data_IF_053202083416
#
_entry.id   IF_053202083416
#
_cell.length_a   1.000
_cell.length_b   1.000
_cell.length_c   1.000
_cell.angle_alpha   90.00
_cell.angle_beta   90.00
_cell.angle_gamma   90.00
#
_symmetry.space_group_name_H-M   'P 1'
#
loop_
_entity.id
_entity.type
_entity.pdbx_description
1 polymer ?
#
# COMPACT_ATOMS: atom_id res chain seq x y z
N UNK A 1 0.50 -37.36 -57.52
CA UNK A 1 0.49 -37.99 -56.32
C UNK A 1 -0.36 -36.96 -55.60
N UNK A 2 -1.90 -37.26 -55.67
CA UNK A 2 -2.63 -38.16 -55.38
C UNK A 2 -2.29 -39.04 -54.66
N UNK A 3 -3.42 -39.12 -53.51
CA UNK A 3 -4.92 -38.65 -53.40
C UNK A 3 -5.42 -38.42 -52.04
N UNK A 4 -6.70 -37.81 -52.02
CA UNK A 4 -7.99 -37.77 -52.01
C UNK A 4 -8.88 -38.97 -51.01
N UNK A 5 -9.69 -38.55 -50.22
CA UNK A 5 -10.94 -39.08 -50.18
C UNK A 5 -11.41 -37.86 -49.44
N UNK A 6 -12.61 -37.17 -49.77
CA UNK A 6 -13.84 -36.32 -48.61
C UNK A 6 -14.85 -37.54 -48.84
N UNK A 7 -15.61 -36.76 -47.92
CA UNK A 7 -17.30 -37.28 -47.39
C UNK A 7 -17.58 -36.06 -46.71
N UNK A 8 -18.55 -35.69 -48.28
CA UNK A 8 -19.36 -34.20 -47.69
C UNK A 8 -20.90 -35.08 -47.15
N UNK A 9 -21.86 -34.60 -46.41
CA UNK A 9 -23.29 -34.40 -46.81
C UNK A 9 -23.63 -33.22 -46.08
N UNK A 10 -24.66 -32.23 -46.36
CA UNK A 10 -25.49 -30.99 -46.74
C UNK A 10 -26.31 -31.02 -46.59
N UNK A 11 -27.59 -30.47 -45.70
CA UNK A 11 -29.22 -29.95 -46.26
C UNK A 11 -29.77 -30.43 -45.62
N UNK A 12 -30.34 -29.14 -45.06
CA UNK A 12 -31.87 -28.42 -45.37
C UNK A 12 -32.14 -27.34 -44.83
N UNK A 13 -31.85 -26.48 -45.33
CA UNK A 13 -32.82 -24.80 -44.44
C UNK A 13 -34.40 -25.08 -45.42
N UNK A 14 -35.38 -24.81 -44.31
CA UNK A 14 -36.52 -23.88 -45.28
C UNK A 14 -37.29 -23.26 -44.28
N UNK A 15 -37.17 -21.99 -44.98
CA UNK A 15 -38.00 -20.74 -44.55
C UNK A 15 -39.86 -20.63 -44.73
N UNK A 16 -40.57 -20.12 -43.83
CA UNK A 16 -41.79 -20.33 -44.44
C UNK A 16 -42.57 -19.34 -43.40
N UNK A 17 -42.67 -18.48 -43.66
CA UNK A 17 -43.21 -17.00 -43.35
C UNK A 17 -44.64 -17.10 -43.21
N UNK A 18 -45.15 -16.60 -42.35
CA UNK A 18 -47.23 -16.11 -42.20
C UNK A 18 -47.59 -15.98 -41.04
N UNK A 19 -47.89 -13.94 -40.46
CA UNK A 19 -48.76 -13.95 -40.57
C UNK A 19 -50.51 -14.49 -39.28
N UNK A 20 -50.87 -14.01 -38.44
CA UNK A 20 -50.79 -12.73 -38.12
C UNK A 20 -52.34 -12.40 -36.56
N UNK A 21 -52.61 -11.83 -36.27
CA UNK A 21 -53.20 -10.90 -35.11
C UNK A 21 -53.81 -12.05 -33.69
N UNK A 22 -53.73 -11.06 -32.40
CA UNK A 22 -54.01 -9.56 -32.28
C UNK A 22 -54.71 -9.64 -30.92
N UNK A 23 -54.21 -8.74 -29.94
CA UNK A 23 -55.01 -7.67 -29.44
C UNK A 23 -54.57 -6.92 -28.27
N UNK A 24 -54.75 -5.45 -28.32
CA UNK A 24 -54.44 -4.33 -27.94
C UNK A 24 -55.11 -4.80 -26.28
N UNK A 25 -54.64 -3.70 -25.37
CA UNK A 25 -54.08 -2.10 -25.60
C UNK A 25 -53.68 -2.02 -24.44
N UNK A 26 -52.95 -0.25 -24.22
CA UNK A 26 -52.18 0.46 -23.14
C UNK A 26 -52.51 0.77 -22.04
N UNK A 27 -52.03 1.65 -21.61
CA UNK A 27 -51.21 2.14 -19.82
C UNK A 27 -52.35 3.28 -19.72
N UNK A 28 -52.09 3.61 -18.39
CA UNK A 28 -52.13 4.75 -17.74
C UNK A 28 -52.48 4.93 -16.06
N UNK A 29 -52.01 5.40 -15.43
CA UNK A 29 -52.76 5.86 -14.32
C UNK A 29 -51.77 6.17 -13.06
N UNK A 30 -51.45 7.78 -13.02
CA UNK A 30 -50.32 8.23 -11.74
C UNK A 30 -51.36 9.31 -10.86
N UNK A 31 -50.80 9.55 -9.90
CA UNK A 31 -51.08 10.62 -8.46
C UNK A 31 -52.10 10.79 -7.78
N UNK A 32 -51.79 11.51 -6.57
CA UNK A 32 -52.58 11.95 -5.29
C UNK A 32 -52.85 11.36 -4.03
N UNK A 33 -52.60 11.54 -3.19
CA UNK A 33 -53.20 12.33 -2.25
C UNK A 33 -53.91 11.84 -1.29
N UNK A 34 -53.45 11.63 0.19
CA UNK A 34 -54.41 12.25 0.88
C UNK A 34 -53.74 11.90 2.89
N UNK A 35 -53.36 12.65 3.99
CA UNK A 35 -53.44 12.53 4.93
C UNK A 35 -55.16 13.13 5.90
N UNK A 36 -55.32 12.31 7.22
CA UNK A 36 -54.71 13.40 8.31
C UNK A 36 -54.43 11.90 9.56
N UNK A 37 -53.34 13.16 10.75
CA UNK A 37 -53.58 13.61 12.02
C UNK A 37 -53.82 12.56 12.78
N UNK A 38 -53.48 12.63 14.10
CA UNK A 38 -52.77 13.51 15.19
C UNK A 38 -52.41 12.95 16.33
N UNK A 39 -51.44 13.71 16.91
CA UNK A 39 -51.27 13.89 18.54
C UNK A 39 -50.73 12.79 19.48
N UNK A 40 -49.91 12.04 20.23
CA UNK A 40 -49.29 13.23 21.39
C UNK A 40 -48.06 12.81 21.70
N UNK A 41 -46.78 13.20 22.62
CA UNK A 41 -46.07 13.51 23.68
C UNK A 41 -44.82 13.17 24.07
N UNK A 42 -44.55 14.59 24.54
CA UNK A 42 -43.29 14.52 24.51
C UNK A 42 -43.02 14.35 26.07
N UNK A 43 -41.58 14.06 26.58
CA UNK A 43 -41.11 15.17 27.59
C UNK A 43 -39.74 15.98 27.50
N UNK A 44 -39.18 16.55 28.32
CA UNK A 44 -39.01 17.68 28.61
C UNK A 44 -36.95 17.51 28.76
N UNK A 45 -35.88 18.32 28.35
CA UNK A 45 -35.07 18.55 28.33
C UNK A 45 -34.41 18.48 30.17
N UNK A 46 -33.10 19.10 29.96
CA UNK A 46 -32.22 19.85 31.06
C UNK A 46 -31.12 17.75 31.66
N UNK A 47 -30.10 18.28 31.49
CA UNK A 47 -28.64 19.19 31.83
C UNK A 47 -27.49 18.84 32.11
N UNK A 48 -26.05 19.16 31.87
CA UNK A 48 -25.39 20.42 31.66
C UNK A 48 -24.38 20.45 31.44
N UNK A 49 -23.87 20.99 30.35
CA UNK A 49 -22.09 21.46 30.28
C UNK A 49 -21.70 21.85 30.83
N UNK A 50 -20.48 21.90 31.86
CA UNK A 50 -19.66 22.97 32.79
C UNK A 50 -18.89 23.21 31.76
N UNK A 51 -18.82 24.48 31.68
CA UNK A 51 -17.44 25.22 30.28
C UNK A 51 -17.14 25.70 32.04
N UNK A 52 -15.17 24.85 31.78
CA UNK A 52 -13.88 25.36 32.73
C UNK A 52 -13.46 26.74 32.24
N UNK A 53 -13.70 27.70 32.22
CA UNK A 53 -12.22 28.82 31.79
C UNK A 53 -11.56 28.81 32.29
N UNK A 54 -9.94 28.19 32.20
CA UNK A 54 -8.77 27.77 32.51
C UNK A 54 -7.90 28.65 31.99
N UNK A 55 -7.05 29.67 32.46
CA UNK A 55 -6.28 30.68 31.53
C UNK A 55 -5.50 30.25 30.43
N UNK A 56 -5.17 30.22 29.48
CA UNK A 56 -4.27 30.27 28.88
C UNK A 56 -3.38 31.27 29.10
N UNK A 57 -2.11 31.12 29.79
CA UNK A 57 -0.82 31.92 29.90
C UNK A 57 -0.17 31.56 28.72
N UNK A 58 -0.19 31.77 27.78
CA UNK A 58 0.60 31.91 26.35
C UNK A 58 2.09 32.04 26.75
N UNK A 59 2.60 30.97 26.83
CA UNK A 59 4.24 30.80 26.60
C UNK A 59 4.47 30.83 25.70
N UNK A 60 4.52 32.10 25.11
CA UNK A 60 5.32 32.33 23.95
C UNK A 60 6.72 31.39 23.52
N UNK A 61 6.66 30.25 22.81
CA UNK A 61 8.10 29.46 22.98
C UNK A 61 8.28 30.58 21.63
N UNK A 62 9.47 31.16 22.09
CA UNK A 62 10.35 31.94 20.77
C UNK A 62 10.71 31.69 19.55
N UNK A 63 10.19 32.04 18.75
CA UNK A 63 10.34 31.93 16.68
C UNK A 63 12.06 31.84 17.37
N UNK A 64 12.56 31.08 16.99
CA UNK A 64 14.24 30.53 16.92
C UNK A 64 14.43 31.16 15.66
N UNK A 65 13.76 32.33 15.42
CA UNK A 65 14.40 33.36 13.78
C UNK A 65 15.77 33.56 14.51
N UNK A 66 16.93 32.61 14.05
CA UNK A 66 18.21 32.92 14.49
C UNK A 66 19.07 31.44 13.82
N UNK A 67 18.45 30.52 13.36
CA UNK A 67 19.40 29.47 12.54
C UNK A 67 18.26 29.38 11.38
N UNK A 68 18.87 29.46 10.01
CA UNK A 68 17.76 29.32 8.94
C UNK A 68 17.52 28.19 8.82
N UNK A 69 15.67 28.45 8.47
CA UNK A 69 15.08 26.86 8.44
C UNK A 69 15.06 25.89 7.41
N UNK A 70 15.51 24.62 7.78
CA UNK A 70 15.36 23.58 6.36
C UNK A 70 14.39 23.76 5.76
N UNK A 71 13.02 23.87 5.88
CA UNK A 71 12.50 24.13 4.84
C UNK A 71 12.04 25.41 4.11
N UNK A 72 12.70 26.63 4.77
CA UNK A 72 12.60 27.28 4.21
C UNK A 72 13.90 27.66 2.69
N UNK A 73 14.86 27.02 3.56
CA UNK A 73 16.47 26.68 2.42
C UNK A 73 16.10 26.03 1.85
N UNK A 74 15.20 24.84 2.03
CA UNK A 74 14.82 23.75 0.51
C UNK A 74 13.81 24.20 -0.14
N UNK A 75 13.32 25.34 0.44
CA UNK A 75 12.19 26.07 -0.90
C UNK A 75 12.81 26.86 -2.00
N UNK A 76 13.59 27.55 -1.39
CA UNK A 76 14.81 28.10 -2.07
C UNK A 76 16.17 27.80 -3.03
N UNK A 77 16.65 26.34 -2.33
CA UNK A 77 16.84 25.07 -3.17
C UNK A 77 16.27 24.65 -4.23
N UNK A 78 15.05 24.20 -4.19
CA UNK A 78 13.99 23.52 -5.03
C UNK A 78 13.72 24.72 -6.55
N UNK A 79 13.55 25.96 -5.89
CA UNK A 79 13.20 26.91 -7.09
C UNK A 79 14.92 26.68 -8.45
N UNK A 80 15.71 26.43 -7.66
CA UNK A 80 17.02 26.40 -8.42
C UNK A 80 17.22 25.24 -9.01
N UNK A 81 17.03 23.85 -8.34
CA UNK A 81 16.72 22.48 -8.85
C UNK A 81 16.11 22.01 -9.59
N UNK A 82 14.75 22.26 -9.94
CA UNK A 82 13.61 22.42 -10.00
C UNK A 82 13.84 21.00 -11.30
N UNK A 83 14.79 21.64 -12.33
CA UNK A 83 15.39 21.06 -13.65
C UNK A 83 15.92 19.50 -13.55
N UNK A 84 16.76 19.48 -12.32
CA UNK A 84 17.84 18.83 -12.57
C UNK A 84 16.73 17.58 -11.77
N UNK A 85 15.92 17.83 -10.58
CA UNK A 85 15.14 16.56 -10.27
C UNK A 85 14.36 15.92 -11.55
N UNK A 86 13.29 16.99 -12.11
CA UNK A 86 13.30 16.42 -12.92
C UNK A 86 14.23 15.46 -13.71
N UNK A 87 15.52 15.87 -14.09
CA UNK A 87 15.76 15.27 -14.84
C UNK A 87 16.48 13.90 -14.44
N UNK A 88 16.83 14.01 -12.72
CA UNK A 88 17.24 12.98 -12.18
C UNK A 88 16.03 11.79 -12.45
N UNK A 89 14.81 12.28 -12.32
CA UNK A 89 12.86 10.85 -12.15
C UNK A 89 13.56 10.70 -13.69
N UNK A 90 13.49 11.33 -14.48
CA UNK A 90 13.47 10.56 -16.11
C UNK A 90 14.27 10.18 -16.22
N UNK A 91 15.58 10.06 -15.55
CA UNK A 91 16.51 9.12 -15.96
C UNK A 91 16.17 7.92 -15.65
N UNK A 92 15.96 8.01 -14.00
CA UNK A 92 15.61 6.26 -13.61
C UNK A 92 14.28 6.12 -14.29
N UNK A 93 13.28 6.41 -14.64
CA UNK A 93 11.94 6.14 -15.44
C UNK A 93 12.64 5.61 -16.58
N UNK A 94 13.77 5.98 -17.30
CA UNK A 94 13.99 5.74 -18.61
C UNK A 94 14.62 4.10 -18.45
N UNK A 95 15.67 4.03 -17.16
CA UNK A 95 16.32 2.87 -16.88
C UNK A 95 15.80 2.17 -15.66
N UNK A 96 14.25 1.80 -15.48
CA UNK A 96 14.01 0.67 -14.46
C UNK A 96 14.87 -0.57 -14.39
N UNK A 97 15.32 -0.68 -12.88
CA UNK A 97 15.29 -2.06 -12.93
C UNK A 97 14.37 -3.32 -12.06
N UNK A 98 14.73 -4.42 -12.40
CA UNK A 98 13.82 -5.37 -11.36
C UNK A 98 14.25 -5.23 -10.00
N UNK A 99 13.66 -5.76 -8.71
CA UNK A 99 13.61 -6.08 -7.12
C UNK A 99 14.70 -6.78 -7.58
N UNK A 100 16.28 -6.01 -6.41
CA UNK A 100 17.46 -6.94 -5.71
C UNK A 100 18.34 -7.13 -7.39
N UNK A 101 17.76 -6.12 -8.08
CA UNK A 101 18.96 -5.80 -9.64
C UNK A 101 19.51 -4.21 -9.97
N UNK A 102 18.85 -3.39 -8.85
CA UNK A 102 18.85 -2.15 -9.19
C UNK A 102 20.37 -2.06 -9.29
N UNK A 103 21.33 -2.23 -10.24
CA UNK A 103 22.54 -2.56 -10.20
C UNK A 103 23.15 -0.57 -10.60
N UNK A 104 22.32 -0.59 -11.84
CA UNK A 104 22.54 1.30 -12.37
C UNK A 104 21.46 2.05 -11.57
N UNK A 105 20.74 1.95 -11.16
CA UNK A 105 19.86 2.86 -10.03
C UNK A 105 20.80 2.90 -8.96
N UNK A 106 20.78 2.20 -8.21
CA UNK A 106 21.97 2.46 -7.07
C UNK A 106 23.33 3.10 -7.18
N UNK A 107 23.78 2.77 -8.73
CA UNK A 107 25.05 3.36 -8.89
C UNK A 107 24.77 5.08 -9.53
N UNK A 108 23.65 5.50 -9.81
CA UNK A 108 23.12 6.69 -10.17
C UNK A 108 22.99 7.52 -8.58
N UNK A 109 22.55 6.42 -8.03
CA UNK A 109 22.40 7.14 -6.46
C UNK A 109 23.23 7.59 -5.91
N UNK A 110 24.59 6.39 -5.71
CA UNK A 110 25.94 6.57 -5.10
C UNK A 110 26.56 8.02 -5.89
N UNK A 111 26.65 8.19 -6.99
CA UNK A 111 27.38 9.30 -7.63
C UNK A 111 26.84 10.15 -8.05
N UNK A 112 25.60 10.38 -7.64
CA UNK A 112 24.85 11.83 -7.57
C UNK A 112 24.67 12.52 -5.90
N UNK A 113 25.07 11.43 -4.62
CA UNK A 113 25.44 11.93 -3.66
C UNK A 113 26.86 12.19 -3.08
N UNK A 114 27.55 11.40 -3.43
CA UNK A 114 28.84 11.79 -3.52
C UNK A 114 29.44 12.91 -4.31
N UNK A 115 28.96 13.41 -5.58
CA UNK A 115 28.80 14.57 -6.32
C UNK A 115 28.20 15.64 -5.10
N UNK A 116 27.29 15.63 -4.07
CA UNK A 116 27.05 16.47 -3.40
C UNK A 116 27.84 16.75 -2.42
N UNK A 117 28.53 15.52 -2.25
CA UNK A 117 29.86 15.97 -1.18
C UNK A 117 29.52 15.36 -0.07
N UNK A 118 28.67 14.25 -0.17
CA UNK A 118 28.49 12.91 0.87
C UNK A 118 29.01 11.45 0.71
N UNK A 119 28.83 10.90 1.92
CA UNK A 119 29.70 9.89 1.98
C UNK A 119 28.51 8.59 2.06
N UNK A 120 27.85 7.97 0.68
CA UNK A 120 27.13 6.81 0.54
C UNK A 120 27.52 5.42 1.05
N UNK A 121 27.20 4.91 1.55
CA UNK A 121 27.26 3.25 2.12
C UNK A 121 26.09 2.30 1.57
N UNK A 122 26.90 1.54 0.48
CA UNK A 122 26.19 0.93 -0.03
C UNK A 122 25.87 -0.30 0.84
N UNK A 123 24.62 -0.76 0.15
CA UNK A 123 23.79 -2.14 1.16
C UNK A 123 24.59 -3.61 0.50
N UNK A 124 24.82 -4.72 1.56
CA UNK A 124 24.85 -5.84 0.49
C UNK A 124 24.09 -5.95 -0.56
N UNK A 125 24.18 -6.41 -2.05
CA UNK A 125 23.68 -6.10 -2.97
C UNK A 125 23.40 -4.91 -3.42
N UNK A 126 22.60 -3.92 -3.84
CA UNK A 126 21.65 -2.91 -4.12
C UNK A 126 20.97 -2.11 -2.97
N UNK A 127 20.91 -0.99 -3.24
CA UNK A 127 20.45 0.46 -2.09
C UNK A 127 21.83 0.55 -1.50
N UNK A 128 21.32 1.78 -0.81
CA UNK A 128 22.49 2.67 -0.28
C UNK A 128 22.19 3.49 1.02
N UNK A 129 22.32 3.74 1.98
CA UNK A 129 22.06 4.75 3.20
C UNK A 129 23.16 5.97 2.86
N UNK A 130 22.57 6.54 3.69
CA UNK A 130 23.91 8.16 3.64
C UNK A 130 22.99 9.03 4.56
N UNK A 131 24.74 9.11 5.80
CA UNK A 131 23.87 9.91 7.34
C UNK A 131 24.22 11.47 6.63
N UNK A 132 23.84 12.29 7.21
CA UNK A 132 23.96 14.15 7.07
C UNK A 132 23.55 14.57 8.29
N UNK A 133 24.79 15.65 8.64
CA UNK A 133 25.11 15.96 10.36
C UNK A 133 25.29 14.89 11.15
N UNK A 134 25.77 15.67 12.20
CA UNK A 134 26.16 15.33 13.42
C UNK A 134 25.98 15.07 14.56
N UNK A 135 26.57 14.72 15.73
CA UNK A 135 25.82 14.64 16.70
C UNK A 135 25.04 13.10 17.04
N UNK A 136 24.91 12.75 18.93
CA UNK A 136 24.90 11.43 19.18
C UNK A 136 23.34 11.09 19.68
N UNK A 137 22.78 12.58 18.79
CA UNK A 137 21.28 12.44 18.85
C UNK A 137 20.60 11.46 18.26
N UNK A 138 19.30 11.14 18.36
CA UNK A 138 18.27 9.87 17.71
C UNK A 138 18.30 10.39 16.32
N UNK A 139 18.53 9.35 15.61
CA UNK A 139 18.83 10.16 13.84
C UNK A 139 17.23 9.78 13.56
N UNK A 140 17.08 10.81 12.17
CA UNK A 140 15.58 10.91 12.03
C UNK A 140 16.33 10.26 10.11
N UNK A 141 15.28 9.36 10.18
CA UNK A 141 15.20 8.67 8.57
C UNK A 141 14.02 8.52 7.96
N UNK A 142 14.55 9.13 6.46
CA UNK A 142 13.27 9.13 5.42
C UNK A 142 14.05 7.64 4.41
N UNK A 143 12.87 6.94 4.03
CA UNK A 143 13.47 5.80 3.26
C UNK A 143 12.85 6.26 1.55
N UNK A 144 12.94 5.96 0.77
CA UNK A 144 12.60 5.87 -0.93
C UNK A 144 12.73 4.10 -1.17
N UNK A 145 11.96 3.69 -1.78
CA UNK A 145 12.37 2.77 -2.31
C UNK A 145 12.35 3.05 -4.10
N UNK A 146 13.68 2.02 -4.38
CA UNK A 146 14.08 2.17 -5.52
C UNK A 146 14.19 1.24 -6.59
N UNK A 147 13.03 0.02 -6.65
CA UNK A 147 12.61 -0.91 -7.47
C UNK A 147 11.80 -0.56 -8.63
N UNK A 148 11.57 -1.54 -9.72
CA UNK A 148 10.65 -1.17 -10.78
C UNK A 148 9.98 -2.88 -10.99
N UNK A 149 8.62 -2.84 -11.64
CA UNK A 149 8.04 -3.60 -11.98
C UNK A 149 8.06 -4.60 -13.33
N UNK A 150 7.68 -5.50 -13.60
CA UNK A 150 7.99 -6.55 -14.44
C UNK A 150 6.78 -6.37 -15.41
N UNK A 151 6.75 -4.91 -16.07
CA UNK A 151 5.73 -4.78 -17.14
C UNK A 151 6.16 -3.91 -18.01
N UNK A 152 5.30 -3.60 -19.47
CA UNK A 152 5.73 -3.02 -20.37
C UNK A 152 4.84 -1.35 -20.56
N UNK A 153 5.76 -0.55 -20.83
CA UNK A 153 5.28 0.77 -20.46
C UNK A 153 4.46 1.17 -21.77
N UNK A 154 3.33 1.38 -21.46
CA UNK A 154 2.74 2.05 -22.85
C UNK A 154 2.49 3.63 -22.89
N UNK A 155 2.89 4.39 -21.75
CA UNK A 155 2.82 6.24 -21.68
C UNK A 155 2.74 6.81 -23.44
N UNK A 156 4.06 6.36 -23.68
CA UNK A 156 3.94 7.21 -25.04
C UNK A 156 5.24 8.18 -24.80
N UNK A 157 5.14 8.34 -23.29
CA UNK A 157 6.28 9.80 -22.99
C UNK A 157 7.91 9.22 -23.49
N UNK A 158 7.99 11.47 -24.10
CA UNK A 158 9.71 10.56 -24.19
C UNK A 158 10.91 10.74 -23.55
N UNK A 159 10.59 10.49 -22.05
CA UNK A 159 11.51 9.77 -21.00
C UNK A 159 11.15 8.42 -20.71
N UNK A 160 10.10 7.20 -21.50
CA UNK A 160 9.45 6.17 -21.22
C UNK A 160 10.79 5.17 -21.16
N UNK A 161 10.57 3.65 -20.42
CA UNK A 161 11.18 2.77 -20.53
C UNK A 161 11.90 2.37 -21.33
N UNK A 162 13.70 2.81 -21.44
CA UNK A 162 14.16 1.86 -22.60
C UNK A 162 14.51 0.32 -22.18
N UNK A 163 13.92 -0.23 -20.82
CA UNK A 163 14.22 -1.59 -20.78
C UNK A 163 12.76 -2.20 -21.18
N UNK A 164 13.07 -2.97 -22.40
CA UNK A 164 12.01 -3.99 -22.84
C UNK A 164 10.53 -4.74 -20.97
N UNK A 165 10.15 -4.45 -21.16
CA UNK A 165 9.26 -5.68 -20.04
C UNK A 165 9.38 -4.94 -18.36
N UNK A 166 10.13 -3.89 -18.52
CA UNK A 166 10.70 -3.27 -17.01
C UNK A 166 9.89 -1.40 -17.23
N UNK A 167 8.77 -1.20 -15.97
CA UNK A 167 8.62 -0.06 -15.64
C UNK A 167 8.35 0.57 -14.46
N UNK A 168 8.86 2.47 -13.93
CA UNK A 168 8.55 2.54 -12.66
C UNK A 168 6.72 3.15 -12.45
N UNK A 169 5.89 1.92 -12.75
CA UNK A 169 4.42 2.14 -12.77
C UNK A 169 4.00 2.54 -11.03
N UNK A 170 4.76 2.35 -9.98
CA UNK A 170 4.25 2.67 -8.60
C UNK A 170 4.84 3.98 -8.10
N UNK A 171 5.63 4.28 -8.50
CA UNK A 171 6.34 5.92 -8.45
C UNK A 171 7.92 5.84 -7.86
N UNK A 172 8.65 4.65 -7.60
CA UNK A 172 9.43 4.23 -7.21
C UNK A 172 11.10 5.21 -7.37
N UNK A 173 10.61 5.88 -8.76
CA UNK A 173 11.46 6.77 -9.31
C UNK A 173 11.04 8.23 -8.79
N UNK A 174 10.19 8.44 -8.58
CA UNK A 174 9.99 9.79 -7.62
C UNK A 174 10.23 9.76 -6.39
N UNK A 175 9.84 8.85 -5.58
CA UNK A 175 10.27 8.21 -4.37
C UNK A 175 11.82 8.70 -3.82
N UNK A 176 12.23 7.56 -4.80
CA UNK A 176 13.85 8.18 -4.81
C UNK A 176 13.90 9.56 -4.92
N UNK A 177 13.83 9.67 -6.46
CA UNK A 177 14.29 11.58 -6.31
C UNK A 177 14.02 12.30 -5.43
N UNK A 178 12.81 12.29 -4.65
CA UNK A 178 12.38 12.95 -3.40
C UNK A 178 13.69 13.08 -2.23
N UNK A 179 13.67 11.82 -1.96
CA UNK A 179 14.99 11.63 -0.86
C UNK A 179 16.01 11.79 -1.43
N UNK A 180 16.68 11.63 -2.39
CA UNK A 180 17.76 12.07 -3.13
C UNK A 180 18.26 13.69 -3.23
N UNK A 181 16.69 14.28 -3.36
CA UNK A 181 16.21 15.95 -3.74
C UNK A 181 17.04 16.28 -2.33
N UNK A 182 16.02 16.06 -1.39
CA UNK A 182 16.05 16.18 0.32
C UNK A 182 17.98 16.03 0.58
N UNK A 183 18.51 14.85 0.79
CA UNK A 183 20.02 14.67 0.85
C UNK A 183 20.82 15.74 0.43
N UNK A 184 20.46 16.05 -0.66
CA UNK A 184 21.31 17.19 -1.92
C UNK A 184 20.89 18.47 -0.98
N UNK A 185 19.38 18.92 -0.91
CA UNK A 185 19.34 20.01 -0.21
C UNK A 185 20.08 20.27 1.15
N UNK A 186 20.18 19.38 1.89
CA UNK A 186 20.77 19.32 3.36
C UNK A 186 22.34 19.11 3.58
N UNK A 187 22.64 18.23 2.54
CA UNK A 187 23.95 18.46 2.06
C UNK A 187 24.72 20.18 1.69
N UNK A 188 23.73 21.17 1.06
CA UNK A 188 23.95 22.29 0.80
C UNK A 188 23.78 23.10 2.04
N UNK A 189 22.47 22.81 2.46
CA UNK A 189 22.27 23.94 4.16
C UNK A 189 23.59 23.63 5.04
N UNK A 190 23.88 22.18 5.07
CA UNK A 190 24.82 21.91 6.65
C UNK A 190 26.39 22.90 5.70
N UNK A 191 26.48 23.41 5.00
CA UNK A 191 27.59 23.96 4.57
C UNK A 191 27.54 25.40 5.39
N UNK A 192 26.39 25.89 5.62
CA UNK A 192 26.14 27.87 5.56
C UNK A 192 25.64 27.50 7.01
N UNK A 193 24.64 26.48 7.82
CA UNK A 193 24.15 26.63 8.46
C UNK A 193 24.10 24.78 10.06
N UNK A 194 24.39 24.74 10.80
CA UNK A 194 24.76 23.51 11.30
C UNK A 194 23.04 22.68 11.49
N UNK A 195 23.25 21.41 10.84
CA UNK A 195 22.11 20.74 11.13
C UNK A 195 21.52 20.46 12.75
N UNK A 196 20.41 20.57 12.95
CA UNK A 196 20.07 20.35 14.27
C UNK A 196 19.71 18.93 14.47
N UNK A 197 20.13 18.03 13.66
CA UNK A 197 19.70 16.48 13.69
C UNK A 197 20.91 15.65 12.96
N UNK A 198 20.58 14.63 13.48
CA UNK A 198 21.19 13.45 12.28
C UNK A 198 20.45 13.12 11.39
N UNK A 199 19.83 13.31 9.86
CA UNK A 199 19.59 12.64 8.88
C UNK A 199 19.88 11.00 8.29
N UNK A 200 19.03 10.46 8.50
CA UNK A 200 19.36 8.94 7.38
C UNK A 200 18.66 9.42 6.32
N UNK A 201 19.15 9.09 5.14
CA UNK A 201 18.28 8.62 3.76
C UNK A 201 18.69 7.06 3.28
N UNK A 202 17.75 6.32 3.59
CA UNK A 202 17.54 4.98 2.81
C UNK A 202 16.95 4.80 1.66
N UNK A 203 17.70 4.66 1.08
CA UNK A 203 17.12 4.08 -0.35
C UNK A 203 17.44 2.39 -0.50
N UNK A 204 16.00 1.73 -0.51
CA UNK A 204 15.79 0.48 -0.78
C UNK A 204 15.75 -0.03 -1.29
N UNK A 205 16.56 -1.22 -2.10
CA UNK A 205 15.71 -2.00 -2.71
C UNK A 205 14.69 -3.12 -2.52
N UNK A 206 13.74 -3.87 -4.04
CA UNK A 206 12.78 -4.76 -3.47
C UNK A 206 11.84 -4.51 -3.37
N UNK A 207 10.75 -3.56 -2.86
CA UNK A 207 9.68 -3.47 -2.52
C UNK A 207 8.44 -4.46 -3.10
N UNK A 208 8.72 -4.57 -4.30
CA UNK A 208 7.61 -5.26 -4.90
C UNK A 208 7.66 -6.72 -4.86
N UNK A 209 8.45 -6.95 -4.49
CA UNK A 209 8.66 -8.44 -4.08
C UNK A 209 8.16 -9.43 -3.06
N UNK A 210 7.53 -10.46 -3.13
CA UNK A 210 7.37 -10.92 -1.37
C UNK A 210 8.46 -11.34 -0.70
N UNK A 211 8.16 -10.89 0.58
CA UNK A 211 9.47 -11.24 1.13
C UNK A 211 9.59 -9.40 1.59
N UNK A 212 10.04 -8.30 0.69
CA UNK A 212 10.08 -7.35 0.27
C UNK A 212 11.78 -6.68 0.96
N UNK A 213 12.58 -6.23 0.02
CA UNK A 213 13.92 -5.94 0.33
C UNK A 213 14.09 -5.06 2.01
N UNK A 214 13.14 -4.59 2.34
CA UNK A 214 13.10 -3.54 3.77
C UNK A 214 13.91 -4.56 5.03
N UNK A 215 13.47 -5.87 4.90
CA UNK A 215 14.25 -6.99 5.72
C UNK A 215 15.78 -6.98 5.59
N UNK A 216 16.04 -7.06 4.42
CA UNK A 216 17.53 -6.99 4.70
C UNK A 216 18.52 -5.35 4.37
N UNK A 217 17.69 -4.51 4.39
CA UNK A 217 18.41 -3.49 4.91
C UNK A 217 18.20 -3.22 6.18
N UNK A 218 17.53 -3.84 6.90
CA UNK A 218 17.28 -3.80 8.73
C UNK A 218 18.41 -4.70 8.71
N UNK A 219 18.62 -5.88 8.64
CA UNK A 219 19.89 -6.41 8.68
C UNK A 219 21.04 -6.41 8.20
N UNK A 220 21.02 -5.32 7.76
CA UNK A 220 22.80 -4.53 6.97
C UNK A 220 22.52 -3.19 8.35
N UNK A 221 21.50 -3.35 9.20
CA UNK A 221 22.12 -2.56 10.12
C UNK A 221 21.67 -1.02 9.81
N UNK A 222 20.83 -0.56 8.55
CA UNK A 222 20.55 0.67 8.66
C UNK A 222 19.24 1.68 9.44
N UNK A 223 18.81 0.53 11.04
CA UNK A 223 18.23 1.22 11.61
C UNK A 223 18.87 1.05 13.10
N UNK A 224 19.96 1.18 13.16
CA UNK A 224 21.04 1.67 13.92
C UNK A 224 21.09 3.02 14.31
N UNK A 225 20.52 3.58 15.57
CA UNK A 225 20.36 4.88 16.11
C UNK A 225 19.26 5.72 15.34
N UNK A 226 18.51 4.75 14.83
CA UNK A 226 17.02 5.75 13.88
C UNK A 226 16.20 5.83 15.30
N UNK A 227 15.52 6.73 15.77
CA UNK A 227 14.92 7.05 16.24
C UNK A 227 13.40 7.30 15.70
N UNK A 228 13.08 7.41 14.56
CA UNK A 228 11.96 7.55 14.15
C UNK A 228 12.29 7.47 12.17
N UNK A 229 11.31 6.92 11.48
CA UNK A 229 11.22 7.14 10.40
C UNK A 229 10.12 7.29 9.65
N UNK A 230 10.65 8.09 8.05
CA UNK A 230 8.98 8.58 7.34
C UNK A 230 9.36 7.95 5.57
N UNK A 231 8.53 7.85 5.24
CA UNK A 231 8.03 7.37 3.96
C UNK A 231 7.25 8.49 3.04
N UNK A 232 7.06 8.35 2.19
CA UNK A 232 6.22 8.77 0.53
C UNK A 232 5.73 7.84 -0.28
N UNK A 233 4.40 7.63 -0.66
CA UNK A 233 3.74 7.04 -1.65
C UNK A 233 3.64 7.25 -2.60
N UNK A 234 3.45 7.58 -3.79
CA UNK A 234 2.31 8.57 -4.61
C UNK A 234 1.23 7.60 -4.46
N UNK A 235 0.16 8.44 -4.26
CA UNK A 235 -0.93 8.53 -4.94
C UNK A 235 -2.18 9.39 -5.97
N UNK A 236 -1.98 8.13 -6.97
CA UNK A 236 -2.64 8.82 -8.24
C UNK A 236 -4.16 9.32 -7.86
N UNK A 237 -4.56 8.85 -6.98
CA UNK A 237 -6.13 9.36 -6.76
C UNK A 237 -6.13 11.21 -6.10
N UNK A 238 -4.90 11.33 -5.28
CA UNK A 238 -4.99 12.76 -4.69
C UNK A 238 -3.81 13.68 -5.68
N UNK A 239 -4.72 14.78 -5.46
CA UNK A 239 -4.12 15.80 -6.65
C UNK A 239 -2.69 15.96 -6.20
N UNK A 240 -1.55 16.47 -7.15
CA UNK A 240 -0.78 17.47 -7.05
C UNK A 240 -0.83 18.16 -5.65
N UNK A 241 0.28 18.42 -4.64
CA UNK A 241 -0.06 19.13 -3.70
C UNK A 241 -0.83 19.20 -2.52
N UNK A 242 -1.65 18.07 -2.84
CA UNK A 242 -2.43 17.60 -1.66
C UNK A 242 -1.69 16.50 -0.85
N UNK A 243 -1.72 15.99 0.36
CA UNK A 243 -1.26 15.11 1.36
C UNK A 243 -2.06 14.35 1.86
N UNK A 244 -2.21 12.54 1.55
CA UNK A 244 -3.25 12.33 2.39
C UNK A 244 -2.11 11.34 3.66
N UNK A 245 -2.63 11.75 4.45
CA UNK A 245 -2.09 11.13 6.34
C UNK A 245 -3.07 10.00 6.79
N UNK A 246 -3.08 9.63 7.76
CA UNK A 246 -3.47 8.62 8.50
C UNK A 246 -2.79 8.24 9.67
N UNK A 247 -3.15 8.44 10.70
CA UNK A 247 -3.08 7.56 12.34
C UNK A 247 -3.27 5.88 11.59
N UNK A 248 -2.36 4.97 12.33
CA UNK A 248 -2.94 4.07 12.41
C UNK A 248 -2.02 2.98 11.37
N UNK A 249 -3.26 2.46 10.82
CA UNK A 249 -2.80 1.62 9.67
C UNK A 249 -3.11 2.27 8.14
N UNK A 250 -2.46 2.36 7.55
CA UNK A 250 -2.77 2.95 6.20
C UNK A 250 -2.31 2.04 5.01
N UNK A 251 -1.48 0.51 5.37
CA UNK A 251 -1.85 -0.49 4.05
C UNK A 251 -2.48 -1.69 5.13
N UNK A 252 -2.93 -2.80 4.58
CA UNK A 252 -3.30 -3.81 5.26
C UNK A 252 -2.17 -4.76 5.05
N UNK A 253 -1.70 -5.93 5.99
CA UNK A 253 -1.19 -7.50 5.45
C UNK A 253 -1.85 -7.86 4.57
N UNK A 254 -1.07 -8.44 4.06
CA UNK A 254 -1.26 -9.71 3.00
C UNK A 254 -0.94 -11.14 3.01
N UNK A 255 -1.35 -11.70 3.59
CA UNK A 255 -1.03 -13.38 4.13
C UNK A 255 -1.85 -14.26 2.53
N UNK A 256 -0.54 -15.46 2.07
CA UNK A 256 -1.21 -15.93 1.27
C UNK A 256 -1.19 -17.83 2.50
N UNK A 257 -3.02 -18.47 2.04
CA UNK A 257 -3.19 -19.17 2.60
C UNK A 257 -3.25 -20.73 1.47
N UNK A 258 -2.79 -21.72 2.00
CA UNK A 258 -3.53 -22.99 1.14
C UNK A 258 -3.67 -24.21 2.25
N UNK A 259 -5.22 -24.68 1.77
CA UNK A 259 -5.25 -25.81 2.49
C UNK A 259 -5.17 -27.10 1.69
N UNK A 260 -4.74 -28.24 2.27
CA UNK A 260 -4.91 -29.07 1.63
C UNK A 260 -5.61 -30.73 2.31
N UNK A 261 -6.64 -30.34 1.50
CA UNK A 261 -7.43 -31.79 2.19
C UNK A 261 -7.48 -33.11 1.27
N UNK A 262 -7.05 -33.75 1.97
CA UNK A 262 -6.64 -35.24 1.44
C UNK A 262 -7.41 -36.48 2.08
N UNK A 263 -7.80 -37.57 1.92
CA UNK A 263 -8.49 -38.57 1.96
C UNK A 263 -8.29 -40.27 1.12
N UNK A 264 -8.88 -41.41 1.24
CA UNK A 264 -8.88 -42.23 0.34
C UNK A 264 -9.71 -42.60 -0.93
N UNK A 265 -10.36 -41.58 -0.84
CA UNK A 265 -11.25 -41.12 -1.97
C UNK A 265 -11.93 -42.35 -2.02
N UNK A 266 -12.84 -42.71 -3.39
CA UNK A 266 -13.91 -43.68 -3.41
C UNK A 266 -14.90 -43.33 -4.23
N UNK A 267 -15.84 -44.57 -4.19
CA UNK A 267 -17.16 -44.21 -5.08
C UNK A 267 -18.52 -43.40 -4.01
N UNK A 268 -19.17 -42.61 -5.06
CA UNK A 268 -19.65 -41.54 -4.75
C UNK A 268 -21.37 -42.27 -3.91
N UNK A 269 -21.70 -43.89 -4.32
CA UNK A 269 -22.50 -44.54 -4.03
C UNK A 269 -22.29 -45.33 -2.54
N UNK A 270 -21.02 -44.81 -1.81
CA UNK A 270 -20.62 -45.91 -0.29
C UNK A 270 -19.99 -44.60 0.41
N UNK A 271 -20.50 -43.25 0.51
CA UNK A 271 -19.87 -42.05 1.17
C UNK A 271 -19.62 -42.72 2.40
N UNK A 272 -19.75 -43.93 3.14
CA UNK A 272 -19.66 -44.17 4.51
C UNK A 272 -17.83 -45.24 4.48
N UNK A 273 -17.41 -45.46 3.63
CA UNK A 273 -16.68 -45.71 3.25
C UNK A 273 -15.11 -45.13 3.17
N UNK A 274 -15.52 -43.30 3.19
CA UNK A 274 -14.60 -42.79 2.69
C UNK A 274 -14.52 -41.18 3.18
N UNK A 275 -13.93 -40.31 3.20
CA UNK A 275 -14.09 -38.86 3.90
C UNK A 275 -14.30 -38.19 2.10
N UNK A 276 -15.57 -37.29 2.46
CA UNK A 276 -16.07 -36.71 1.50
C UNK A 276 -15.73 -35.20 1.17
N UNK A 277 -14.48 -35.32 0.59
CA UNK A 277 -13.64 -34.06 0.37
C UNK A 277 -14.41 -32.99 0.15
N UNK A 278 -15.09 -32.86 -0.86
CA UNK A 278 -15.49 -31.83 -1.11
C UNK A 278 -16.70 -30.73 -0.15
N UNK A 279 -17.28 -32.18 0.38
CA UNK A 279 -18.29 -31.66 1.67
C UNK A 279 -17.34 -30.62 2.52
N UNK A 280 -15.91 -31.56 2.76
CA UNK A 280 -15.27 -30.45 3.74
C UNK A 280 -14.90 -29.58 3.88
N UNK A 281 -14.19 -29.41 2.27
CA UNK A 281 -14.37 -28.24 1.03
C UNK A 281 -14.99 -27.15 1.48
N UNK A 282 -16.18 -27.59 0.57
CA UNK A 282 -17.23 -26.51 1.23
C UNK A 282 -17.64 -26.12 2.50
N UNK A 283 -17.31 -26.82 3.47
CA UNK A 283 -17.32 -25.99 4.66
C UNK A 283 -16.95 -25.44 5.21
N UNK A 284 -15.27 -25.79 4.80
CA UNK A 284 -14.12 -24.49 5.11
C UNK A 284 -14.58 -23.51 4.41
N UNK A 285 -15.03 -23.67 3.21
CA UNK A 285 -15.19 -22.62 2.40
C UNK A 285 -16.23 -21.24 2.98
N UNK A 286 -17.10 -21.67 3.14
CA UNK A 286 -17.93 -21.05 3.98
C UNK A 286 -18.25 -20.55 5.83
N UNK A 287 -17.65 -21.65 6.67
CA UNK A 287 -17.64 -21.55 7.62
C UNK A 287 -16.59 -20.84 8.48
N UNK A 288 -15.30 -21.05 8.02
CA UNK A 288 -13.84 -20.42 8.17
C UNK A 288 -13.92 -19.07 7.88
N UNK A 289 -14.69 -17.96 7.18
CA UNK A 289 -14.60 -16.72 7.04
C UNK A 289 -15.95 -16.27 8.32
N UNK A 290 -16.85 -16.47 8.12
CA UNK A 290 -18.09 -16.56 9.31
C UNK A 290 -17.45 -16.73 10.78
N UNK A 291 -16.66 -17.71 10.95
CA UNK A 291 -16.20 -17.78 11.99
C UNK A 291 -15.08 -16.80 12.38
N UNK A 292 -14.02 -16.77 11.71
CA UNK A 292 -12.67 -15.46 12.30
C UNK A 292 -13.55 -14.23 12.26
N UNK A 293 -14.56 -13.83 11.34
CA UNK A 293 -14.87 -12.65 11.57
C UNK A 293 -16.08 -12.32 13.17
N UNK A 294 -15.99 -13.65 13.88
CA UNK A 294 -16.36 -13.69 15.18
C UNK A 294 -15.12 -13.72 15.94
N UNK A 295 -14.17 -14.31 15.75
CA UNK A 295 -12.61 -14.76 16.74
C UNK A 295 -11.94 -13.31 16.37
N UNK A 296 -12.05 -12.80 15.52
CA UNK A 296 -11.11 -11.48 15.44
C UNK A 296 -12.42 -10.49 15.41
N UNK A 297 -11.65 -9.00 16.26
CA UNK A 297 -12.36 -8.04 16.32
C UNK A 297 -12.64 -7.07 15.03
N UNK A 298 -14.18 -7.09 15.10
CA UNK A 298 -14.68 -6.65 13.08
C UNK A 298 -13.99 -5.33 12.85
N UNK A 299 -13.52 -4.20 13.97
CA UNK A 299 -12.95 -2.99 13.41
C UNK A 299 -11.47 -3.05 12.81
N UNK A 300 -11.20 -4.46 13.01
CA UNK A 300 -9.64 -4.77 12.66
C UNK A 300 -9.59 -4.44 10.87
N UNK A 301 -10.78 -5.18 10.16
CA UNK A 301 -11.03 -5.00 8.58
C UNK A 301 -10.37 -6.42 8.09
N UNK A 302 -10.48 -7.32 8.84
CA UNK A 302 -9.86 -8.64 8.65
C UNK A 302 -10.70 -9.14 7.55
N UNK A 303 -10.01 -9.88 6.49
CA UNK A 303 -11.10 -10.18 5.34
C UNK A 303 -10.33 -11.20 5.54
N UNK A 304 -10.88 -12.74 4.78
CA UNK A 304 -10.62 -14.26 4.84
C UNK A 304 -10.98 -13.95 2.87
N UNK A 305 -10.26 -14.40 2.00
CA UNK A 305 -11.29 -14.48 0.69
C UNK A 305 -10.39 -15.77 0.31
N UNK A 306 -10.86 -16.95 -0.17
CA UNK A 306 -10.64 -17.91 -1.14
C UNK A 306 -11.01 -17.84 -2.52
N UNK A 307 -9.63 -17.54 -3.08
CA UNK A 307 -9.33 -17.32 -4.88
C UNK A 307 -9.40 -18.71 -5.90
N UNK A 308 -9.49 -20.09 -5.12
CA UNK A 308 -9.30 -21.10 -5.66
C UNK A 308 -9.58 -22.25 -5.29
N UNK A 309 -10.17 -23.19 -5.72
CA UNK A 309 -10.91 -24.34 -5.40
C UNK A 309 -10.54 -25.65 -6.12
N UNK A 310 -9.62 -26.35 -5.97
CA UNK A 310 -9.42 -27.58 -7.17
C UNK A 310 -9.55 -28.55 -6.31
N UNK A 311 -10.47 -29.61 -7.02
CA UNK A 311 -10.63 -31.41 -6.28
C UNK A 311 -11.83 -31.81 -7.13
N UNK A 312 -11.43 -33.13 -7.66
CA UNK A 312 -12.49 -34.17 -8.14
C UNK A 312 -12.12 -34.06 -9.63
N UNK A 313 -12.71 -35.16 -10.20
CA UNK A 313 -12.50 -34.86 -11.78
C UNK A 313 -13.85 -35.83 -13.10
N UNK A 314 -14.61 -36.70 -11.65
CA UNK A 314 -15.40 -37.47 -12.11
C UNK A 314 -16.99 -37.27 -11.45
N UNK A 315 -18.24 -36.77 -11.43
CA UNK A 315 -19.02 -37.13 -10.76
C UNK A 315 -19.41 -38.20 -10.01
N UNK A 316 -19.17 -39.39 -10.12
CA UNK A 316 -19.74 -40.71 -9.80
C UNK A 316 -18.28 -41.31 -8.43
N UNK A 317 -17.04 -40.35 -8.48
CA UNK A 317 -15.98 -40.57 -7.56
C UNK A 317 -15.88 -39.35 -6.49
N UNK A 318 -15.13 -39.74 -5.34
CA UNK A 318 -14.68 -39.24 -4.37
C UNK A 318 -13.60 -38.79 -4.64
N UNK A 319 -12.85 -37.81 -4.69
CA UNK A 319 -10.99 -37.65 -5.17
C UNK A 319 -10.45 -37.71 -3.64
N UNK A 320 -9.15 -38.01 -3.92
CA UNK A 320 -8.38 -38.10 -2.99
C UNK A 320 -7.27 -37.04 -2.16
N UNK A 321 -7.79 -35.74 -3.01
CA UNK A 321 -7.14 -34.35 -2.95
C UNK A 321 -8.46 -33.68 -2.88
N UNK A 322 -8.56 -32.58 -2.48
CA UNK A 322 -9.16 -31.06 -2.80
C UNK A 322 -8.06 -29.66 -1.79
N UNK A 323 -7.83 -29.06 -2.93
CA UNK A 323 -7.28 -28.04 -2.58
C UNK A 323 -7.74 -26.51 -2.79
N UNK A 324 -7.96 -25.59 -1.57
CA UNK A 324 -8.16 -24.04 -1.43
C UNK A 324 -7.04 -23.23 -1.11
N UNK A 325 -6.91 -22.01 -1.95
CA UNK A 325 -5.96 -20.87 -1.84
C UNK A 325 -6.68 -20.10 -1.86
N UNK A 326 -6.24 -18.66 -0.83
CA UNK A 326 -6.65 -17.77 -0.16
C UNK A 326 -5.95 -17.06 -0.02
N UNK A 327 -6.42 -15.52 0.20
CA UNK A 327 -5.49 -14.12 0.76
C UNK A 327 -6.49 -14.34 2.44
N UNK A 328 -5.41 -13.60 3.48
CA UNK A 328 -5.73 -13.12 5.06
C UNK A 328 -5.42 -11.87 4.49
N UNK A 329 -6.45 -10.94 4.84
CA UNK A 329 -5.83 -9.91 5.04
C UNK A 329 -6.23 -8.62 6.14
N UNK A 330 -5.62 -7.75 6.89
CA UNK A 330 -6.02 -7.37 7.83
C UNK A 330 -5.35 -5.57 8.28
N UNK A 331 -5.77 -4.96 9.07
CA UNK A 331 -5.46 -3.91 9.19
C UNK A 331 -4.92 -3.15 10.59
N UNK A 332 -4.70 -4.59 10.94
CA UNK A 332 -4.62 -4.61 13.08
C UNK A 332 -3.02 -5.60 12.98
N UNK A 333 -2.06 -5.05 13.09
CA UNK A 333 -0.80 -5.98 13.17
C UNK A 333 -0.99 -6.88 14.74
N UNK A 334 -1.34 -6.89 15.79
CA UNK A 334 -1.99 -7.49 16.46
C UNK A 334 -2.54 -8.97 16.07
N UNK A 335 -3.48 -8.69 15.28
CA UNK A 335 -4.50 -9.45 15.12
C UNK A 335 -3.35 -9.98 13.63
N UNK A 336 -2.74 -10.00 12.98
CA UNK A 336 -1.27 -10.67 11.89
C UNK A 336 -0.67 -11.29 12.61
N UNK A 337 -0.28 -10.71 13.87
CA UNK A 337 0.96 -11.59 14.32
C UNK A 337 0.09 -12.85 15.10
N UNK A 338 -0.57 -13.14 15.09
CA UNK A 338 -1.92 -14.31 15.71
C UNK A 338 -2.65 -15.15 14.21
N UNK A 339 -2.33 -14.55 13.47
CA UNK A 339 -3.39 -15.04 12.38
C UNK A 339 -3.40 -16.69 11.83
N UNK A 340 -2.27 -16.80 11.57
CA UNK A 340 -1.61 -17.74 11.27
C UNK A 340 -2.15 -19.04 12.13
N UNK A 341 -2.34 -18.88 13.94
CA UNK A 341 -2.50 -19.72 14.75
C UNK A 341 -4.06 -19.46 14.83
N UNK A 342 -4.67 -18.48 14.45
CA UNK A 342 -6.02 -18.45 14.61
C UNK A 342 -6.92 -19.56 13.54
N UNK A 343 -5.99 -18.95 12.21
CA UNK A 343 -6.59 -19.71 10.30
C UNK A 343 -6.69 -21.60 11.02
N UNK A 344 -5.47 -21.50 11.64
CA UNK A 344 -5.09 -23.34 12.17
C UNK A 344 -6.33 -24.02 12.38
N UNK A 345 -5.83 -23.29 14.16
CA UNK A 345 -7.27 -23.40 14.76
C UNK A 345 -8.38 -23.93 14.40
N UNK A 346 -8.89 -22.61 13.49
CA UNK A 346 -10.26 -22.79 13.04
C UNK A 346 -10.87 -23.71 11.83
N UNK A 347 -9.73 -23.96 11.02
CA UNK A 347 -9.54 -25.04 9.70
C UNK A 347 -9.72 -26.54 10.63
N UNK A 348 -8.94 -26.78 11.81
CA UNK A 348 -9.01 -28.20 12.05
C UNK A 348 -9.89 -28.25 12.64
N UNK A 349 -10.86 -27.36 13.14
CA UNK A 349 -12.36 -27.77 13.91
C UNK A 349 -13.32 -27.87 13.00
N UNK A 350 -13.22 -27.42 11.75
CA UNK A 350 -13.74 -27.31 11.18
C UNK A 350 -13.96 -28.54 10.26
N UNK A 351 -12.68 -29.16 9.95
CA UNK A 351 -12.90 -30.62 9.40
C UNK A 351 -12.27 -31.71 10.33
N UNK A 352 -12.43 -31.76 11.08
CA UNK A 352 -11.90 -32.55 12.74
C UNK A 352 -13.46 -33.76 12.44
N UNK A 353 -14.73 -33.07 12.15
CA UNK A 353 -16.00 -33.85 11.46
C UNK A 353 -16.07 -34.67 10.72
N UNK A 354 -15.14 -34.59 9.90
CA UNK A 354 -15.12 -34.69 8.43
C UNK A 354 -14.77 -36.51 7.85
N UNK A 355 -13.29 -36.36 9.02
CA UNK A 355 -12.74 -37.68 9.24
C UNK A 355 -11.70 -37.68 7.48
N UNK A 356 -11.64 -36.34 6.84
CA UNK A 356 -10.85 -35.74 6.22
C UNK A 356 -9.23 -35.32 6.78
N UNK A 357 -7.74 -35.51 6.48
CA UNK A 357 -6.71 -35.46 6.92
C UNK A 357 -6.70 -33.91 6.33
N UNK A 358 -6.41 -33.31 6.98
CA UNK A 358 -5.73 -32.02 6.64
C UNK A 358 -4.15 -31.18 6.76
N UNK A 359 -3.96 -30.16 6.28
CA UNK A 359 -2.25 -29.84 5.97
C UNK A 359 -2.49 -28.29 5.53
N UNK A 360 -2.41 -27.41 6.95
CA UNK A 360 -2.38 -25.69 6.43
C UNK A 360 -1.01 -25.34 5.86
N UNK A 361 -0.98 -24.92 4.98
CA UNK A 361 0.42 -24.07 4.53
C UNK A 361 0.16 -22.48 4.49
N UNK A 362 0.75 -21.71 5.74
CA UNK A 362 0.05 -20.50 6.02
C UNK A 362 2.00 -19.72 5.83
N UNK A 363 2.09 -18.73 4.54
CA UNK A 363 2.46 -17.92 3.69
C UNK A 363 2.47 -16.67 4.67
N UNK A 364 3.46 -16.10 5.84
CA UNK A 364 2.90 -14.56 6.12
C UNK A 364 3.89 -13.94 5.31
N UNK A 365 3.27 -12.78 5.12
CA UNK A 365 3.45 -11.56 4.31
C UNK A 365 3.94 -10.65 4.89
N UNK A 366 3.55 -9.27 4.32
CA UNK A 366 3.98 -8.48 4.93
C UNK A 366 3.16 -7.85 6.17
N UNK A 367 3.47 -7.01 7.29
CA UNK A 367 2.14 -6.72 8.04
C UNK A 367 1.85 -4.52 7.90
N UNK A 368 0.70 -4.66 8.24
CA UNK A 368 0.23 -3.13 7.86
C UNK A 368 1.20 -2.68 7.83
N UNK A 369 1.41 -1.29 7.53
CA UNK A 369 2.27 -0.18 7.90
C UNK A 369 1.08 0.49 8.94
N UNK A 370 1.70 0.49 10.15
CA UNK A 370 1.27 1.13 11.34
C UNK A 370 1.69 2.66 11.67
N UNK A 371 0.77 3.50 11.07
CA UNK A 371 1.85 5.15 11.17
C UNK A 371 1.51 5.27 12.93
N UNK A 372 2.65 5.93 13.25
CA UNK A 372 2.74 6.27 14.62
C UNK A 372 2.02 7.75 15.05
N UNK A 373 0.95 8.16 15.95
CA UNK A 373 0.33 8.86 15.83
C UNK A 373 1.36 10.74 16.26
N UNK A 374 2.59 10.34 17.08
CA UNK A 374 3.50 11.46 16.58
C UNK A 374 3.99 12.21 15.67
N UNK A 375 4.35 10.90 15.21
CA UNK A 375 5.29 11.01 13.79
C UNK A 375 4.25 11.69 12.45
N UNK A 376 2.59 10.91 12.61
CA UNK A 376 2.20 11.63 11.76
C UNK A 376 1.51 13.08 11.81
N UNK A 377 1.42 13.58 13.21
CA UNK A 377 1.23 14.54 14.00
C UNK A 377 2.26 15.59 12.89
N UNK A 378 3.61 15.12 12.99
CA UNK A 378 4.88 16.10 12.81
C UNK A 378 4.77 15.93 11.09
N UNK A 379 4.04 15.33 10.33
CA UNK A 379 3.69 15.23 8.70
C UNK A 379 2.59 16.42 8.78
N UNK A 380 1.64 16.37 9.78
CA UNK A 380 0.69 17.11 9.15
C UNK A 380 1.32 18.61 9.75
N UNK A 381 1.80 18.79 10.68
CA UNK A 381 2.96 20.16 11.17
C UNK A 381 3.59 20.85 9.41
N UNK A 382 4.57 19.90 8.88
CA UNK A 382 5.00 20.04 7.42
C UNK A 382 4.29 19.89 6.64
N UNK A 383 3.44 19.26 6.69
CA UNK A 383 2.10 19.73 5.42
C UNK A 383 1.61 20.72 5.24
N UNK A 384 1.05 21.15 6.10
CA UNK A 384 0.46 22.66 6.86
C UNK A 384 2.03 24.12 6.36
N UNK A 385 3.38 23.76 6.01
CA UNK A 385 3.84 24.49 5.67
C UNK A 385 4.27 24.32 4.51
N UNK A 386 3.78 23.39 3.44
CA UNK A 386 3.83 23.33 2.43
C UNK A 386 2.62 24.05 1.68
N UNK A 387 0.95 23.58 2.43
CA UNK A 387 -0.01 24.14 1.76
C UNK A 387 -1.23 24.16 2.75
N UNK A 388 -1.63 25.03 3.45
CA UNK A 388 -2.42 25.27 4.64
C UNK A 388 -3.56 24.36 4.41
N UNK A 389 -4.01 24.42 3.35
CA UNK A 389 -5.29 23.54 2.63
C UNK A 389 -5.11 22.38 2.13
N UNK A 390 -3.93 21.56 1.50
CA UNK A 390 -3.50 20.44 1.25
C UNK A 390 -3.45 19.18 1.40
N UNK A 391 -3.83 18.83 3.23
CA UNK A 391 -4.01 17.74 3.67
C UNK A 391 -5.15 17.05 3.75
N UNK A 392 -5.29 15.53 3.84
CA UNK A 392 -6.34 14.80 3.27
C UNK A 392 -5.99 13.67 3.72
N UNK A 393 -7.22 13.22 4.41
CA UNK A 393 -7.68 12.10 5.26
C UNK A 393 -7.07 10.70 4.65
N UNK A 394 -5.75 10.15 4.47
CA UNK A 394 -6.06 8.95 3.56
C UNK A 394 -6.90 7.67 3.78
N UNK A 395 -7.42 7.05 2.54
CA UNK A 395 -7.83 5.55 2.60
C UNK A 395 -6.83 4.42 3.06
N UNK A 396 -7.40 3.42 4.18
CA UNK A 396 -6.21 2.21 4.33
C UNK A 396 -6.62 1.73 2.71
N UNK A 397 -5.43 1.54 2.69
CA UNK A 397 -5.14 0.77 1.44
C UNK A 397 -5.22 -0.80 1.49
N UNK A 398 -5.40 -1.13 1.08
CA UNK A 398 -5.51 -3.38 0.88
C UNK A 398 -4.75 -3.71 0.74
N UNK A 399 -3.54 -3.47 -0.08
CA UNK A 399 -2.42 -3.66 -0.53
C UNK A 399 -0.96 -3.73 0.59
N UNK A 400 -0.12 -4.28 0.51
CA UNK A 400 0.97 -4.23 1.35
C UNK A 400 1.77 -3.49 1.25
N UNK A 401 3.00 -3.60 2.05
CA UNK A 401 3.64 -1.84 1.73
C UNK A 401 4.84 -2.76 2.76
N UNK A 402 6.05 -3.20 2.72
CA UNK A 402 7.81 -3.73 3.22
C UNK A 402 8.01 -2.09 4.28
N UNK A 403 7.69 -1.22 3.92
CA UNK A 403 8.04 -0.33 5.50
C UNK A 403 7.47 -0.75 6.13
N UNK A 404 6.32 -1.52 6.12
CA UNK A 404 5.87 -2.27 7.57
C UNK A 404 6.53 -2.53 8.35
N UNK A 405 7.94 -3.22 8.17
CA UNK A 405 8.80 -3.79 8.29
C UNK A 405 9.53 -3.01 9.60
N UNK A 406 10.08 -1.31 8.70
CA UNK A 406 10.49 -0.46 9.65
C UNK A 406 9.60 -0.32 11.18
N UNK A 407 8.31 -0.03 10.51
CA UNK A 407 7.39 0.40 11.76
C UNK A 407 6.90 -0.34 12.75
N UNK A 408 7.57 -1.24 12.90
CA UNK A 408 7.29 -2.81 13.78
C UNK A 408 8.57 -2.47 14.83
N UNK A 409 9.52 -1.74 14.32
CA UNK A 409 10.76 -1.68 15.07
C UNK A 409 11.19 -0.59 15.49
N UNK A 410 10.86 0.94 14.97
CA UNK A 410 10.66 2.39 15.71
C UNK A 410 9.50 3.39 15.04
N UNK A 411 9.02 3.88 15.64
CA UNK A 411 7.73 4.80 15.51
C UNK A 411 7.86 5.37 14.05
N UNK A 412 7.42 5.55 13.41
CA UNK A 412 7.23 5.84 11.90
C UNK A 412 5.93 5.92 11.28
N UNK A 413 5.97 6.89 10.30
CA UNK A 413 4.40 7.47 9.42
C UNK A 413 5.00 7.40 8.19
N UNK A 414 4.03 7.12 7.58
CA UNK A 414 4.07 7.17 5.97
C UNK A 414 3.17 7.93 5.09
N UNK A 415 3.47 8.80 4.00
CA UNK A 415 2.21 9.78 3.42
C UNK A 415 1.95 9.45 2.46
N UNK A 416 0.77 9.66 1.81
CA UNK A 416 0.15 9.37 0.41
C UNK A 416 0.60 10.97 -0.12
N UNK A 417 1.35 10.87 -0.98
CA UNK A 417 1.99 11.96 -1.68
C UNK A 417 0.85 12.39 -3.11
N UNK A 418 0.19 13.25 -3.11
CA UNK A 418 -0.30 13.61 -4.24
C UNK A 418 -0.27 13.23 -5.55
N UNK A 419 -0.31 13.03 -6.92
CA UNK A 419 0.74 12.25 -8.16
C UNK A 419 -0.23 12.67 -9.28
N UNK A 420 -1.42 13.13 -9.26
CA UNK A 420 -2.80 13.47 -10.21
C UNK A 420 -2.89 14.85 -10.53
N UNK A 421 -2.70 15.12 -12.25
CA UNK A 421 -2.34 16.24 -12.47
C UNK A 421 -3.72 16.72 -11.97
N UNK A 422 -4.99 16.68 -12.02
CA UNK A 422 -6.64 16.98 -11.59
C UNK A 422 -6.93 17.15 -12.95
N UNK A 423 -6.27 16.66 -13.80
CA UNK A 423 -7.07 16.01 -15.42
C UNK A 423 -7.45 14.75 -15.96
N UNK A 424 -8.37 14.78 -16.22
CA UNK A 424 -8.30 13.17 -17.37
C UNK A 424 -9.28 12.35 -15.94
N UNK A 425 -9.02 10.84 -16.45
CA UNK A 425 -9.16 10.32 -15.36
C UNK A 425 -8.04 9.60 -14.12
N UNK A 426 -8.40 9.17 -12.91
CA UNK A 426 -7.34 9.03 -11.98
C UNK A 426 -6.79 7.60 -12.29
N UNK A 427 -5.38 7.68 -13.18
CA UNK A 427 -4.94 5.75 -13.02
C UNK A 427 -4.92 5.60 -12.08
N UNK A 428 -4.61 4.46 -11.43
CA UNK A 428 -4.31 3.28 -10.32
C UNK A 428 -2.79 2.79 -10.74
N UNK A 429 -1.82 2.70 -9.46
CA UNK A 429 -0.91 2.05 -9.88
C UNK A 429 -0.94 0.68 -10.08
N UNK A 430 0.32 0.46 -10.64
CA UNK A 430 0.84 -1.07 -11.72
C UNK A 430 0.06 -0.50 -13.19
N UNK A 431 -0.79 0.00 -13.29
CA UNK A 431 -1.36 0.11 -14.89
C UNK A 431 -0.09 0.57 -15.98
N UNK A 432 0.04 -0.05 -17.06
CA UNK A 432 1.11 0.42 -17.88
C UNK A 432 1.18 1.59 -18.43
N UNK A 433 0.57 2.43 -18.58
CA UNK A 433 -0.01 3.37 -19.13
C UNK A 433 -0.44 5.03 -17.55
N UNK A 434 -0.48 4.19 -16.46
CA UNK A 434 0.28 5.70 -16.18
C UNK A 434 1.41 6.47 -16.00
N UNK A 435 0.35 8.23 -15.89
CA UNK A 435 1.62 8.70 -15.64
C UNK A 435 1.59 9.97 -14.07
N UNK A 436 2.17 9.82 -13.53
CA UNK A 436 2.27 10.90 -12.66
C UNK A 436 2.55 12.18 -12.65
N UNK A 437 1.93 13.14 -12.53
CA UNK A 437 2.36 14.75 -11.89
C UNK A 437 3.65 14.72 -11.55
N UNK A 438 4.69 15.04 -12.12
CA UNK A 438 6.12 15.34 -11.76
C UNK A 438 6.24 16.69 -11.13
N UNK A 439 5.08 17.89 -11.07
CA UNK A 439 4.74 18.49 -9.97
C UNK A 439 5.15 17.89 -8.34
N UNK A 440 4.96 16.87 -8.21
CA UNK A 440 4.25 16.24 -7.05
C UNK A 440 6.15 16.31 -5.88
N UNK A 441 7.34 16.21 -6.87
CA UNK A 441 8.28 16.50 -6.63
C UNK A 441 8.93 17.11 -5.56
N UNK A 442 8.42 18.24 -5.96
CA UNK A 442 9.07 19.52 -5.09
C UNK A 442 8.24 19.55 -3.69
N UNK A 443 6.89 19.05 -3.87
CA UNK A 443 6.12 18.62 -2.74
C UNK A 443 6.58 17.62 -1.80
N UNK A 444 6.90 16.52 -2.21
CA UNK A 444 7.47 15.57 -1.35
C UNK A 444 8.83 15.87 -0.15
N UNK A 445 9.48 16.84 -1.29
CA UNK A 445 11.03 17.25 -1.25
C UNK A 445 11.04 18.45 0.16
N UNK A 446 9.97 19.13 -0.43
CA UNK A 446 9.33 20.49 1.02
C UNK A 446 8.73 19.60 1.88
N UNK A 447 7.89 18.39 2.19
CA UNK A 447 7.09 17.90 2.87
C UNK A 447 8.18 17.34 4.28
N UNK A 448 9.35 16.64 3.28
CA UNK A 448 10.72 16.27 4.30
C UNK A 448 11.31 17.25 4.85
N UNK A 449 11.58 18.23 4.15
CA UNK A 449 12.32 19.13 4.76
C UNK A 449 11.84 19.95 6.20
N UNK A 450 10.24 19.96 5.80
CA UNK A 450 9.41 20.56 6.93
C UNK A 450 9.35 20.01 8.49
N UNK A 451 9.51 18.24 7.70
CA UNK A 451 9.53 17.31 9.01
C UNK A 451 10.89 17.25 10.16
N UNK A 452 12.11 17.75 9.32
CA UNK A 452 13.24 18.00 10.04
C UNK A 452 13.25 18.93 11.02
N UNK A 453 12.48 20.08 10.44
CA UNK A 453 12.02 21.48 11.23
C UNK A 453 11.30 21.53 12.29
N UNK A 454 10.48 20.26 12.31
CA UNK A 454 9.19 19.98 13.36
C UNK A 454 9.78 18.80 14.01
N UNK A 455 10.58 17.82 13.81
CA UNK A 455 11.12 17.17 14.42
C UNK A 455 12.01 17.34 15.96
N UNK A 456 11.34 17.17 17.19
CA UNK A 456 12.27 17.57 18.13
C UNK A 456 12.34 16.60 19.03
N UNK A 457 14.21 16.16 19.14
CA UNK A 457 13.98 14.98 20.17
C UNK A 457 14.11 15.30 21.60
N UNK A 458 12.90 14.53 21.91
CA UNK A 458 13.23 14.61 23.23
C UNK A 458 11.66 15.73 23.67
N UNK A 459 10.76 16.07 23.11
CA UNK A 459 9.67 16.52 23.68
C UNK A 459 8.42 15.23 24.30
N UNK A 460 8.06 15.28 25.15
CA UNK A 460 7.62 14.27 26.29
C UNK A 460 6.14 14.85 26.11
N UNK A 461 5.03 13.58 25.37
CA UNK A 461 3.75 13.82 25.06
C UNK A 461 3.14 14.57 23.70
N UNK A 462 3.79 14.40 22.58
CA UNK A 462 2.72 14.91 21.50
C UNK A 462 2.55 13.30 20.84
#
# INVERSE_FOLDING_TARGET
MDADVSGNNDRRRVDGDGTTAGTTAGPAGAAAGATPGTTAGAPAAATAATAGTGATTGAATGDAAGTGSVAAFTRDWLHRNRDTLTGWRRHLHRNPELSHREEGTTAFIVDTLTAAGLDPHRLPGTGVTVDIGEGDGPVLAFRGDIDALPLDEVTGLDYASRVPGVMHACGHDIHTTVVLGLACALAEYRREHPLPLRVRCIFQPAEEVMGGGATDVIAAGALAGVGHIFALHCEPKLRTGEIGLRTGAITSAADVVEVVLTGPGGHTSRPHLTADLVYAAGALITQLPALLSRTVDPRTGTVLTFGAVNGGSAFNAVPREVRLLGTLRTGDVRVWRTAEETFTALVERIVAPTGARVEVRYTKGVPPVMNDDVATSVLARAAEGVDPHGVREAPQSSGGEDFSWYTERVPGSMARLGSWTGVGEKPDLHQPDIVFDEGCIPVGVALFAGVVDHFHPGSPGM
#
